data_IF_022403452215
#
_entry.id   IF_022403452215
#
_cell.length_a   1.000
_cell.length_b   1.000
_cell.length_c   1.000
_cell.angle_alpha   90.00
_cell.angle_beta   90.00
_cell.angle_gamma   90.00
#
_symmetry.space_group_name_H-M   'P 1'
#
loop_
_entity.id
_entity.type
_entity.pdbx_description
1 polymer ?
#
# COMPACT_ATOMS: atom_id res chain seq x y z
N UNK A 1 -9.60 6.10 -21.75
CA UNK A 1 -10.86 5.85 -21.28
C UNK A 1 -10.86 5.94 -19.58
N UNK A 2 -11.55 6.50 -18.79
CA UNK A 2 -11.07 6.41 -17.66
C UNK A 2 -11.81 4.96 -16.58
N UNK A 3 -11.39 4.05 -16.20
CA UNK A 3 -12.16 3.30 -15.24
C UNK A 3 -12.12 3.73 -14.10
N UNK A 4 -12.97 3.38 -13.24
CA UNK A 4 -12.70 3.45 -11.63
C UNK A 4 -12.93 1.76 -11.14
N UNK A 5 -11.82 1.50 -10.62
CA UNK A 5 -11.82 0.39 -9.71
C UNK A 5 -11.59 -0.05 -8.60
N UNK A 6 -13.32 -0.49 -7.86
CA UNK A 6 -12.67 -0.24 -6.68
C UNK A 6 -11.74 -1.30 -5.53
N UNK A 7 -11.45 -0.90 -4.85
CA UNK A 7 -10.98 -1.94 -3.90
C UNK A 7 -11.81 -2.80 -3.33
N UNK A 8 -11.57 -3.75 -3.83
CA UNK A 8 -12.42 -5.54 -2.64
C UNK A 8 -11.80 -5.99 -1.83
N UNK A 9 -12.21 -6.26 -0.92
CA UNK A 9 -11.99 -7.81 0.03
C UNK A 9 -10.61 -8.15 -0.52
N UNK A 10 -10.78 -8.93 -1.62
CA UNK A 10 -9.63 -9.79 -1.90
C UNK A 10 -8.55 -9.32 -2.10
N UNK A 11 -8.34 -7.67 -2.76
CA UNK A 11 -7.20 -7.09 -2.69
C UNK A 11 -6.77 -5.65 -1.37
N UNK A 12 -7.60 -5.98 -0.71
CA UNK A 12 -7.69 -5.14 0.34
C UNK A 12 -6.14 -6.19 0.98
N UNK A 13 -6.96 -7.66 1.40
CA UNK A 13 -6.39 -8.86 2.26
C UNK A 13 -5.06 -9.10 1.55
N UNK A 14 -5.03 -9.24 0.53
CA UNK A 14 -4.07 -9.71 -0.29
C UNK A 14 -3.10 -8.30 -0.04
N UNK A 15 -3.31 -7.51 0.06
CA UNK A 15 -2.42 -5.97 0.20
C UNK A 15 -1.95 -6.05 1.97
N UNK A 16 -3.07 -6.44 2.88
CA UNK A 16 -1.82 -6.68 4.09
C UNK A 16 -1.17 -7.74 4.36
N UNK A 17 -1.91 -9.09 3.59
CA UNK A 17 -0.52 -10.04 3.83
C UNK A 17 0.84 -9.47 3.36
N UNK A 18 0.88 -8.92 1.91
CA UNK A 18 1.98 -8.77 1.55
C UNK A 18 2.48 -7.88 2.10
N UNK A 19 2.36 -6.82 2.78
CA UNK A 19 2.87 -6.28 3.67
C UNK A 19 3.32 -6.39 5.03
N UNK A 20 2.71 -7.41 5.39
CA UNK A 20 3.41 -8.54 6.85
C UNK A 20 4.12 -9.39 6.72
N UNK A 21 4.22 -10.33 4.95
CA UNK A 21 5.72 -10.84 4.70
C UNK A 21 6.76 -10.44 4.77
N UNK A 22 6.53 -8.99 4.54
CA UNK A 22 8.35 -7.77 4.59
C UNK A 22 8.48 -8.24 5.87
N UNK A 23 9.85 -8.12 6.04
CA UNK A 23 10.87 -8.41 7.42
C UNK A 23 10.97 -9.33 7.81
N UNK A 24 9.75 -10.55 7.52
CA UNK A 24 9.77 -11.83 7.96
C UNK A 24 9.77 -12.76 6.81
N UNK A 25 9.18 -12.85 5.64
CA UNK A 25 9.44 -13.67 4.49
C UNK A 25 10.16 -13.19 2.99
N UNK A 26 9.69 -12.02 3.11
CA UNK A 26 10.45 -11.13 2.41
C UNK A 26 11.30 -10.23 2.80
N UNK A 27 12.87 -10.33 2.27
CA UNK A 27 13.99 -9.61 2.59
C UNK A 27 13.53 -8.19 2.20
N UNK A 28 13.68 -7.42 3.54
CA UNK A 28 13.71 -5.96 3.16
C UNK A 28 14.74 -5.46 1.86
N UNK A 29 14.54 -4.16 1.56
CA UNK A 29 15.09 -3.80 0.00
C UNK A 29 16.56 -3.42 0.73
N UNK A 30 17.65 -3.20 -0.06
CA UNK A 30 19.25 -3.40 0.30
C UNK A 30 19.35 -1.88 0.96
N UNK A 31 19.40 -1.44 2.25
CA UNK A 31 19.84 0.19 2.61
C UNK A 31 18.70 0.62 3.56
N UNK A 32 17.63 -0.18 3.34
CA UNK A 32 16.88 -0.02 4.67
C UNK A 32 17.06 -0.47 5.87
N UNK A 33 17.73 -1.10 6.33
CA UNK A 33 18.27 -1.44 7.56
C UNK A 33 20.03 -1.20 7.45
N UNK A 34 20.56 -0.36 8.45
CA UNK A 34 21.91 -0.42 8.28
C UNK A 34 22.58 -1.87 9.29
N UNK A 35 21.85 -2.72 9.91
CA UNK A 35 22.18 -4.13 10.47
C UNK A 35 20.74 -4.39 10.94
N UNK A 36 20.98 -5.85 10.87
CA UNK A 36 19.43 -6.64 11.46
C UNK A 36 18.74 -6.15 12.75
N UNK A 37 17.46 -6.06 12.78
CA UNK A 37 16.77 -5.82 13.47
C UNK A 37 16.91 -6.94 14.96
N UNK A 38 17.34 -6.16 16.29
CA UNK A 38 16.94 -6.78 17.31
C UNK A 38 16.11 -7.28 17.73
N UNK A 39 15.64 -8.50 18.64
CA UNK A 39 14.54 -8.73 19.33
C UNK A 39 13.55 -7.37 19.94
N UNK A 40 14.12 -6.33 20.09
CA UNK A 40 13.46 -5.28 20.74
C UNK A 40 12.62 -4.36 19.85
N UNK A 41 13.69 -4.47 18.75
CA UNK A 41 13.10 -3.62 17.62
C UNK A 41 12.07 -4.42 16.83
N UNK A 42 12.18 -5.34 16.52
CA UNK A 42 11.48 -6.64 15.62
C UNK A 42 10.32 -6.29 16.32
N UNK A 43 10.18 -6.46 17.54
CA UNK A 43 8.97 -6.50 18.82
C UNK A 43 7.67 -5.30 18.35
N UNK A 44 9.07 -4.38 18.51
CA UNK A 44 8.06 -2.61 18.26
C UNK A 44 7.31 -2.58 17.01
N UNK A 45 8.32 -3.02 15.67
CA UNK A 45 7.85 -3.00 14.17
C UNK A 45 6.67 -4.16 14.44
N UNK A 46 6.48 -5.39 14.61
CA UNK A 46 5.28 -5.80 14.67
C UNK A 46 3.85 -5.33 15.64
N UNK A 47 4.57 -4.44 16.65
CA UNK A 47 3.07 -4.00 17.78
C UNK A 47 2.78 -2.91 16.93
N UNK A 48 3.36 -2.38 16.02
CA UNK A 48 2.87 -0.77 15.33
C UNK A 48 2.82 -1.23 14.12
N UNK A 49 3.26 -2.39 13.35
CA UNK A 49 2.36 -2.65 12.16
C UNK A 49 0.55 -3.31 12.92
N UNK A 50 0.77 -4.13 13.54
CA UNK A 50 -0.54 -4.43 13.86
C UNK A 50 -1.42 -3.66 14.35
N UNK A 51 -0.93 -2.06 15.06
CA UNK A 51 -2.20 -1.13 15.18
C UNK A 51 -2.24 -0.13 13.78
N UNK A 52 -1.33 -0.17 12.84
CA UNK A 52 -1.98 0.20 11.33
C UNK A 52 -2.26 -0.61 10.60
N UNK A 53 -2.51 -1.92 10.89
CA UNK A 53 -3.66 -2.74 10.25
C UNK A 53 -4.94 -2.49 10.96
N UNK A 54 -4.82 -2.86 11.68
CA UNK A 54 -6.31 -2.39 12.68
C UNK A 54 -6.68 -1.26 12.14
N UNK A 55 -6.14 -0.12 12.17
CA UNK A 55 -6.37 1.35 11.41
C UNK A 55 -7.14 1.14 10.32
N UNK A 56 -6.08 0.46 9.20
CA UNK A 56 -6.36 0.50 7.87
C UNK A 56 -7.60 -0.11 7.73
N UNK A 57 -7.73 -1.58 8.12
CA UNK A 57 -8.91 -2.46 8.35
C UNK A 57 -10.03 -1.42 9.03
N UNK A 58 -10.24 -0.16 10.27
CA UNK A 58 -11.18 0.12 10.25
C UNK A 58 -11.66 0.94 9.50
N UNK A 59 -10.60 1.56 8.54
CA UNK A 59 -11.03 2.63 7.56
C UNK A 59 -11.58 1.94 6.27
N UNK A 60 -11.12 0.75 5.71
CA UNK A 60 -11.86 0.04 5.01
C UNK A 60 -13.38 0.33 5.06
N UNK A 61 -13.50 -0.24 6.44
CA UNK A 61 -15.01 -1.15 6.48
C UNK A 61 -16.14 -0.08 7.36
N UNK A 62 -15.26 1.21 7.85
CA UNK A 62 -15.84 2.11 8.27
C UNK A 62 -15.83 3.54 7.81
N UNK A 63 -14.51 3.55 7.38
CA UNK A 63 -14.25 4.96 6.91
C UNK A 63 -13.22 5.69 7.34
N UNK A 64 -12.65 6.87 6.93
CA UNK A 64 -11.62 7.06 7.61
C UNK A 64 -11.80 7.71 9.29
N UNK A 65 -12.91 8.53 9.25
CA UNK A 65 -13.48 8.87 10.37
C UNK A 65 -13.10 7.92 11.49
N UNK A 66 -13.52 6.29 11.20
CA UNK A 66 -13.30 5.76 12.39
C UNK A 66 -12.43 5.27 12.81
N UNK A 67 -11.45 5.26 11.91
CA UNK A 67 -9.87 5.30 11.72
C UNK A 67 -8.94 6.17 12.41
N UNK A 68 -9.51 7.54 12.47
CA UNK A 68 -8.88 8.36 13.54
C UNK A 68 -7.95 8.10 14.47
N UNK A 69 -9.08 7.80 15.59
CA UNK A 69 -8.79 7.45 16.75
C UNK A 69 -7.27 6.33 17.24
N UNK A 70 -7.45 5.27 16.32
CA UNK A 70 -6.28 4.13 15.75
C UNK A 70 -5.01 4.99 15.44
N UNK A 71 -5.42 5.94 14.58
CA UNK A 71 -4.23 6.86 13.72
C UNK A 71 -3.20 7.47 15.19
N UNK A 72 -3.97 8.14 15.98
CA UNK A 72 -3.90 9.07 16.91
C UNK A 72 -3.31 7.98 17.94
N UNK A 73 -3.41 6.56 18.14
CA UNK A 73 -3.01 5.45 19.04
C UNK A 73 -1.75 5.77 18.79
N UNK A 74 -1.62 4.98 17.53
CA UNK A 74 -0.46 4.57 16.83
C UNK A 74 0.52 5.51 16.62
N UNK A 75 0.20 6.85 16.81
CA UNK A 75 0.85 8.27 17.03
C UNK A 75 1.98 7.87 18.10
N UNK A 76 1.05 7.86 19.37
CA UNK A 76 1.43 7.74 20.26
C UNK A 76 2.59 6.43 20.64
N UNK A 77 2.58 5.59 19.98
CA UNK A 77 3.21 4.46 19.97
C UNK A 77 4.16 4.57 19.27
N UNK A 78 4.73 5.21 18.59
CA UNK A 78 5.74 5.75 17.80
C UNK A 78 6.51 6.27 18.67
N UNK A 79 5.89 7.21 19.49
CA UNK A 79 6.88 8.40 20.61
C UNK A 79 6.93 7.39 21.49
N UNK A 80 6.55 6.19 21.92
CA UNK A 80 6.80 5.30 22.90
C UNK A 80 8.02 4.29 22.39
N UNK A 81 8.07 3.96 21.09
CA UNK A 81 9.16 3.35 20.14
C UNK A 81 10.32 4.09 20.67
N UNK A 82 10.48 5.22 20.09
CA UNK A 82 11.28 6.36 19.73
C UNK A 82 12.46 6.55 21.26
N UNK A 83 11.44 6.46 22.08
CA UNK A 83 12.48 6.82 23.57
C UNK A 83 12.87 5.06 23.94
N UNK A 84 11.95 4.05 23.34
CA UNK A 84 12.24 2.66 23.92
C UNK A 84 13.35 1.73 23.38
N UNK A 85 13.44 2.67 22.10
CA UNK A 85 14.94 2.02 21.54
C UNK A 85 15.56 2.76 20.75
N UNK A 86 16.67 3.15 22.16
CA UNK A 86 17.79 4.14 22.08
C UNK A 86 18.74 4.06 20.55
N UNK A 87 18.31 4.96 19.80
CA UNK A 87 19.12 5.07 17.91
C UNK A 87 18.45 4.34 17.14
N UNK A 88 17.51 3.27 17.64
CA UNK A 88 17.36 2.08 16.23
C UNK A 88 15.66 2.81 16.07
N UNK A 89 15.39 3.72 15.98
CA UNK A 89 14.26 4.31 15.74
C UNK A 89 14.21 4.45 14.17
N UNK A 90 14.95 5.02 13.91
CA UNK A 90 15.44 5.18 12.69
C UNK A 90 14.62 3.92 11.47
N UNK A 91 15.53 2.77 12.07
CA UNK A 91 15.27 1.14 11.59
C UNK A 91 13.92 0.65 11.68
N UNK A 92 13.24 1.09 12.85
CA UNK A 92 11.76 0.72 13.02
C UNK A 92 10.73 1.51 11.93
N UNK A 93 11.34 2.82 11.93
CA UNK A 93 10.09 3.79 10.80
C UNK A 93 10.55 3.34 9.49
N UNK A 94 11.68 3.12 9.30
CA UNK A 94 12.24 2.69 7.70
C UNK A 94 11.54 1.44 7.62
N UNK A 95 11.16 0.60 8.07
CA UNK A 95 10.62 -1.26 8.53
C UNK A 95 9.03 -0.93 8.04
N UNK A 96 9.05 0.22 9.12
CA UNK A 96 7.17 0.06 8.95
C UNK A 96 6.69 1.16 7.44
N UNK A 97 7.55 1.76 7.03
CA UNK A 97 7.38 2.29 5.90
C UNK A 97 7.46 1.53 4.93
N UNK A 98 8.30 0.59 4.36
CA UNK A 98 8.53 -0.86 3.60
C UNK A 98 7.58 -1.27 3.61
N UNK A 99 6.48 -1.95 4.59
CA UNK A 99 5.47 -2.47 5.16
C UNK A 99 4.08 -1.88 4.36
N UNK A 100 4.07 -0.36 4.87
CA UNK A 100 3.30 0.70 3.85
C UNK A 100 3.21 0.67 2.73
N UNK A 101 4.62 0.37 2.02
CA UNK A 101 4.83 0.46 0.53
C UNK A 101 4.22 -0.73 -0.13
N UNK A 102 4.59 -2.04 0.64
CA UNK A 102 4.74 -2.96 -0.11
C UNK A 102 2.92 -3.22 -0.33
N UNK A 103 2.04 -2.90 0.93
CA UNK A 103 0.74 -3.17 1.30
C UNK A 103 0.42 -1.84 -0.25
N UNK A 104 0.46 -0.27 -0.38
CA UNK A 104 0.03 0.09 -1.46
C UNK A 104 0.72 -0.48 -2.71
N UNK A 105 1.69 -1.04 -2.95
CA UNK A 105 2.08 -1.84 -4.30
C UNK A 105 1.04 -3.04 -4.48
N UNK A 106 1.25 -3.90 -3.71
CA UNK A 106 -0.06 -4.96 -3.92
C UNK A 106 -1.61 -4.99 -4.03
N UNK A 107 -2.02 -3.70 -3.57
CA UNK A 107 -3.37 -2.89 -3.52
C UNK A 107 -3.71 -2.36 -5.34
N UNK A 108 -2.27 -1.77 -5.22
CA UNK A 108 -2.24 -1.21 -7.12
C UNK A 108 -2.10 -2.31 -7.54
N UNK A 109 -1.01 -3.14 -7.62
CA UNK A 109 -0.94 -4.49 -8.53
C UNK A 109 -2.53 -5.44 -8.83
N UNK A 110 -3.33 -5.16 -7.56
CA UNK A 110 -4.32 -6.32 -7.59
C UNK A 110 -5.72 -5.35 -8.28
N UNK A 111 -5.31 -4.24 -8.21
CA UNK A 111 -6.18 -2.99 -8.88
C UNK A 111 -5.74 -3.33 -10.80
N UNK A 112 -4.43 -3.21 -11.18
CA UNK A 112 -4.18 -3.67 -12.16
C UNK A 112 -4.25 -4.83 -12.66
N UNK A 113 -4.25 -5.98 -12.13
CA UNK A 113 -4.70 -7.32 -13.14
C UNK A 113 -6.01 -7.38 -13.04
N UNK A 114 -6.74 -6.11 -13.00
CA UNK A 114 -8.47 -6.37 -13.27
C UNK A 114 -8.59 -5.57 -14.73
N UNK A 115 -7.96 -4.63 -15.12
CA UNK A 115 -7.78 -4.19 -16.16
C UNK A 115 -7.64 -5.28 -17.40
N UNK A 116 -8.10 -5.22 -18.29
CA UNK A 116 -8.26 -5.81 -19.02
C UNK A 116 -7.24 -5.61 -20.41
N UNK A 117 -6.07 -6.84 -20.81
CA UNK A 117 -5.08 -6.41 -21.62
C UNK A 117 -5.56 -6.15 -23.19
N UNK A 118 -6.60 -6.82 -23.55
CA UNK A 118 -7.62 -6.29 -24.56
C UNK A 118 -9.14 -6.99 -24.71
N UNK A 119 -9.68 -5.53 -25.48
CA UNK A 119 -10.95 -5.28 -25.44
C UNK A 119 -11.26 -5.19 -27.13
N UNK A 120 -12.70 -5.27 -26.66
CA UNK A 120 -13.60 -5.54 -28.40
C UNK A 120 -14.18 -4.49 -28.66
N UNK A 121 -14.15 -3.57 -29.23
CA UNK A 121 -15.07 -2.82 -29.85
C UNK A 121 -15.26 -2.67 -31.60
N UNK A 122 -16.21 -2.72 -31.65
CA UNK A 122 -16.85 -2.87 -33.34
C UNK A 122 -16.69 -3.97 -34.05
N UNK A 123 -16.03 -5.00 -33.41
CA UNK A 123 -15.20 -5.85 -34.23
C UNK A 123 -13.58 -6.12 -34.47
N UNK A 124 -13.40 -4.96 -33.73
CA UNK A 124 -11.72 -5.03 -33.64
C UNK A 124 -11.42 -5.02 -32.07
N UNK A 125 -10.17 -5.99 -32.44
CA UNK A 125 -9.80 -6.49 -30.91
C UNK A 125 -8.38 -5.57 -31.06
N UNK A 126 -8.60 -4.75 -29.54
CA UNK A 126 -7.39 -3.60 -29.22
C UNK A 126 -6.46 -3.82 -28.42
N UNK A 127 -5.41 -3.97 -28.04
CA UNK A 127 -4.99 -3.88 -27.19
C UNK A 127 -4.24 -2.86 -26.47
N UNK A 128 -4.19 -3.57 -25.25
CA UNK A 128 -4.18 -2.20 -24.07
C UNK A 128 -2.49 -1.64 -24.03
N UNK A 129 -2.51 -0.04 -24.41
CA UNK A 129 -1.46 0.16 -24.90
C UNK A 129 -0.47 1.11 -23.26
N UNK A 130 -1.16 1.90 -22.85
CA UNK A 130 -0.97 2.71 -21.49
C UNK A 130 -1.78 1.72 -20.67
N UNK A 131 -1.34 2.52 -19.35
CA UNK A 131 -2.02 2.35 -17.78
C UNK A 131 -1.83 3.64 -17.15
N UNK A 132 -2.44 4.18 -16.73
CA UNK A 132 -2.29 5.64 -16.18
C UNK A 132 -2.80 5.52 -14.50
N UNK A 133 -2.17 5.83 -13.55
CA UNK A 133 -3.06 5.59 -12.21
C UNK A 133 -2.69 6.93 -11.66
N UNK A 134 -4.00 7.70 -11.30
CA UNK A 134 -3.92 9.38 -11.39
C UNK A 134 -4.12 9.55 -10.00
N UNK A 135 -4.17 8.51 -9.26
CA UNK A 135 -3.94 8.70 -7.61
C UNK A 135 -2.73 9.22 -6.91
N UNK A 136 -1.96 10.30 -6.29
CA UNK A 136 -0.90 10.75 -5.89
C UNK A 136 -0.86 10.61 -4.62
N UNK A 137 0.08 9.22 -3.92
CA UNK A 137 0.05 8.91 -2.59
C UNK A 137 1.28 9.30 -2.29
N UNK A 138 1.70 10.52 -1.68
CA UNK A 138 3.32 11.16 -0.84
C UNK A 138 2.99 10.46 0.52
N UNK A 139 3.84 8.93 0.30
CA UNK A 139 4.73 8.63 1.63
C UNK A 139 5.89 9.79 2.06
N UNK A 140 5.91 10.65 2.65
CA UNK A 140 7.31 11.51 1.78
C UNK A 140 6.15 12.41 3.84
N UNK A 141 7.19 12.34 4.09
CA UNK A 141 7.46 13.06 6.00
C UNK A 141 7.07 11.94 7.07
N UNK A 142 6.56 12.30 7.64
CA UNK A 142 6.45 11.34 8.99
C UNK A 142 5.45 10.37 9.15
N UNK A 143 5.37 8.97 9.47
CA UNK A 143 5.01 7.72 9.34
C UNK A 143 3.27 7.93 9.78
N UNK A 144 3.08 8.98 10.91
CA UNK A 144 1.51 9.41 11.46
C UNK A 144 1.04 9.88 9.49
N UNK A 145 1.58 10.97 8.85
CA UNK A 145 1.15 11.82 7.69
C UNK A 145 0.70 10.22 6.19
N UNK A 146 1.93 9.09 6.32
CA UNK A 146 1.86 8.51 5.49
C UNK A 146 0.80 7.36 5.67
N UNK A 147 0.54 7.19 6.95
CA UNK A 147 -0.51 6.18 7.22
C UNK A 147 -1.92 7.04 7.32
N UNK A 148 -2.31 8.13 7.17
CA UNK A 148 -3.20 9.07 7.36
C UNK A 148 -3.93 9.07 5.83
N UNK A 149 -2.90 9.07 5.33
CA UNK A 149 -2.87 9.09 3.84
C UNK A 149 -3.51 7.93 3.16
N UNK A 150 -3.22 6.72 3.51
CA UNK A 150 -3.68 5.53 3.26
C UNK A 150 -4.42 5.20 3.62
N UNK A 151 -5.15 5.43 4.93
CA UNK A 151 -6.23 5.56 5.35
C UNK A 151 -7.40 5.78 4.43
N UNK A 152 -7.23 7.91 4.20
CA UNK A 152 -8.02 8.16 3.20
C UNK A 152 -8.13 7.12 2.19
N UNK A 153 -7.09 7.30 1.07
CA UNK A 153 -6.98 6.21 0.27
C UNK A 153 -7.91 4.74 0.14
N UNK A 154 -7.76 4.36 1.43
CA UNK A 154 -8.75 2.73 1.68
C UNK A 154 -9.84 3.21 2.04
N UNK A 155 -10.53 4.46 2.95
CA UNK A 155 -11.60 4.52 3.07
C UNK A 155 -12.38 5.01 1.38
N UNK A 156 -11.70 5.98 1.15
CA UNK A 156 -12.40 5.88 -0.35
C UNK A 156 -12.52 4.67 -1.38
N UNK A 157 -11.71 3.56 -1.29
CA UNK A 157 -11.96 2.57 -2.02
C UNK A 157 -11.64 2.22 -3.14
N UNK A 158 -11.77 3.48 -3.82
CA UNK A 158 -11.71 4.26 -5.17
C UNK A 158 -10.33 4.32 -6.06
N UNK A 159 -10.05 3.91 -6.98
CA UNK A 159 -9.02 4.05 -7.70
C UNK A 159 -9.11 4.53 -9.66
N UNK A 160 -8.94 5.73 -9.30
CA UNK A 160 -9.00 6.38 -11.06
C UNK A 160 -7.58 5.89 -11.65
N UNK A 161 -8.26 4.59 -12.59
CA UNK A 161 -7.08 3.83 -13.51
C UNK A 161 -7.62 4.62 -15.10
N UNK A 162 -6.56 5.03 -15.75
CA UNK A 162 -6.75 5.66 -17.14
C UNK A 162 -6.06 4.67 -18.39
N UNK A 163 -6.98 4.24 -18.67
CA UNK A 163 -6.20 3.20 -20.22
C UNK A 163 -6.79 3.51 -21.08
N UNK A 164 -5.37 3.22 -22.20
CA UNK A 164 -5.31 3.58 -23.73
C UNK A 164 -5.24 2.51 -24.50
N UNK A 165 -6.11 2.47 -25.16
CA UNK A 165 -6.01 0.97 -26.24
C UNK A 165 -6.14 1.88 -27.47
N UNK A 166 -5.07 0.21 -28.41
CA UNK A 166 -4.80 0.68 -29.87
C UNK A 166 -5.31 -0.14 -30.57
N UNK A 167 -5.34 -0.18 -31.73
CA UNK A 167 -5.17 -1.48 -32.64
C UNK A 167 -4.23 -2.11 -33.06
N UNK A 168 -4.31 -3.42 -32.29
CA UNK A 168 -3.07 -4.37 -32.56
C UNK A 168 -2.83 -4.47 -34.16
N UNK A 169 -2.10 -4.03 -35.04
CA UNK A 169 -1.68 -3.90 -36.24
C UNK A 169 -0.79 -5.54 -35.97
N UNK A 170 -1.66 -6.55 -36.85
CA UNK A 170 -0.57 -7.68 -36.84
C UNK A 170 0.40 -7.26 -37.35
N UNK A 171 1.49 -7.63 -36.87
CA UNK A 171 2.59 -7.15 -37.89
C UNK A 171 2.50 -8.27 -38.45
N UNK A 172 3.55 -7.94 -39.71
CA UNK A 172 3.85 -8.68 -40.90
C UNK A 172 4.93 -10.18 -40.83
N UNK A 173 3.97 -11.05 -40.95
CA UNK A 173 3.96 -12.43 -40.38
C UNK A 173 5.45 -12.91 -41.49
#
# INVERSE_FOLDING_TARGET
MTNLLVLDDTIFQNALRAARAMGNDTPLPVGVLNSPLGDDASYWVNRLWDAAETALTRAYRDGRAAAQPLIDKLAVQLQEAGTAVAGRFADISASLTEKLNAYLQAAIDGALARVRPFITIGGERLALQKVGVEQKISLSGSLKASLESLCEFVADGEFAISTEYASHAAGPR
#
